data_IF_098714211556
#
_entry.id   IF_098714211556
#
_cell.length_a   1.000
_cell.length_b   1.000
_cell.length_c   1.000
_cell.angle_alpha   90.00
_cell.angle_beta   90.00
_cell.angle_gamma   90.00
#
_symmetry.space_group_name_H-M   'P 1'
#
loop_
_entity.id
_entity.type
_entity.pdbx_description
1 polymer ?
#
# COMPACT_ATOMS: atom_id res chain seq x y z
N UNK A 1 16.26 18.46 -16.15
CA UNK A 1 15.79 19.00 -15.40
C UNK A 1 16.53 19.09 -13.96
N UNK A 2 16.01 19.94 -12.98
CA UNK A 2 16.15 19.92 -11.73
C UNK A 2 15.46 19.75 -10.87
N UNK A 3 15.60 18.79 -10.46
CA UNK A 3 14.32 18.13 -9.39
C UNK A 3 14.30 18.30 -8.07
N UNK A 4 13.43 18.81 -6.99
CA UNK A 4 14.00 18.28 -5.56
C UNK A 4 12.54 17.65 -5.27
N UNK A 5 12.78 16.58 -4.18
CA UNK A 5 11.89 15.82 -3.47
C UNK A 5 11.81 16.11 -1.95
N UNK A 6 10.93 16.76 -1.51
CA UNK A 6 10.94 17.58 -0.24
C UNK A 6 10.11 16.07 0.30
N UNK A 7 10.77 15.61 1.34
CA UNK A 7 10.62 14.75 2.57
C UNK A 7 10.23 13.15 1.32
N UNK A 8 11.46 12.80 2.48
CA UNK A 8 12.81 11.18 2.00
C UNK A 8 11.89 10.12 2.46
N UNK A 9 10.78 10.14 2.69
CA UNK A 9 10.14 8.42 3.55
C UNK A 9 9.86 7.79 1.66
N UNK A 10 9.00 6.80 2.43
CA UNK A 10 9.02 5.68 1.22
C UNK A 10 8.70 5.98 0.63
N UNK A 11 8.23 6.85 -0.30
CA UNK A 11 6.91 7.43 -1.57
C UNK A 11 8.31 8.38 -1.88
N UNK A 12 9.09 9.23 -1.10
CA UNK A 12 9.95 10.12 -1.66
C UNK A 12 11.44 9.75 -1.89
N UNK A 13 11.59 8.81 -1.31
CA UNK A 13 12.90 8.54 -1.26
C UNK A 13 13.40 7.52 -2.41
N UNK A 14 12.02 6.72 -3.17
CA UNK A 14 11.74 5.82 -4.30
C UNK A 14 11.74 7.03 -5.34
N UNK A 15 10.90 7.75 -5.51
CA UNK A 15 10.54 8.30 -5.98
C UNK A 15 11.75 9.84 -6.77
N UNK A 16 12.65 10.45 -5.93
CA UNK A 16 13.94 11.02 -6.02
C UNK A 16 14.70 10.18 -6.91
N UNK A 17 14.60 8.55 -6.01
CA UNK A 17 15.95 7.68 -6.68
C UNK A 17 15.53 7.16 -8.27
N UNK A 18 14.05 7.15 -8.77
CA UNK A 18 13.44 7.02 -9.74
C UNK A 18 13.67 8.13 -11.16
N UNK A 19 13.47 9.22 -10.48
CA UNK A 19 13.57 10.41 -10.97
C UNK A 19 14.87 10.64 -11.59
N UNK A 20 16.15 10.50 -11.24
CA UNK A 20 17.34 10.25 -10.95
C UNK A 20 17.59 9.71 -12.43
N UNK A 21 17.27 8.23 -12.08
CA UNK A 21 17.22 7.51 -12.73
C UNK A 21 17.08 7.26 -14.06
N UNK A 22 15.88 7.85 -14.65
CA UNK A 22 15.52 8.84 -15.73
C UNK A 22 16.00 9.79 -16.36
N UNK A 23 16.80 10.29 -15.78
CA UNK A 23 18.02 11.53 -16.71
C UNK A 23 18.06 12.42 -15.98
N UNK A 24 16.86 12.76 -15.25
CA UNK A 24 16.89 13.98 -14.28
C UNK A 24 18.41 14.40 -13.17
N UNK A 25 18.52 15.75 -12.67
CA UNK A 25 18.91 16.10 -11.78
C UNK A 25 18.35 16.26 -10.49
N UNK A 26 18.54 15.90 -9.27
CA UNK A 26 17.89 15.43 -8.20
C UNK A 26 17.89 15.81 -7.10
N UNK A 27 17.57 16.38 -5.90
CA UNK A 27 17.70 16.89 -4.66
C UNK A 27 16.79 16.49 -3.90
N UNK A 28 17.23 15.42 -2.65
CA UNK A 28 16.10 15.05 -2.30
C UNK A 28 16.23 15.64 -0.74
N UNK A 29 15.62 15.99 0.04
CA UNK A 29 15.38 17.01 0.92
C UNK A 29 14.42 15.94 2.32
N UNK A 30 15.32 16.64 3.47
CA UNK A 30 13.80 15.96 4.87
C UNK A 30 14.96 16.38 5.58
N UNK A 31 14.05 16.64 6.94
CA UNK A 31 14.53 18.04 7.98
C UNK A 31 15.44 16.64 8.82
N UNK A 32 15.07 15.22 8.87
CA UNK A 32 15.83 14.40 9.47
C UNK A 32 16.95 13.98 8.92
N UNK A 33 18.16 15.06 9.57
CA UNK A 33 19.60 14.81 9.11
C UNK A 33 20.07 12.99 9.25
N UNK A 34 20.04 12.17 10.39
CA UNK A 34 20.04 10.52 10.40
C UNK A 34 19.45 10.12 9.04
N UNK A 35 18.43 10.32 8.50
CA UNK A 35 17.55 9.87 7.44
C UNK A 35 18.47 10.29 5.80
N UNK A 36 19.22 11.78 6.13
CA UNK A 36 19.28 12.23 5.02
C UNK A 36 21.00 11.85 4.80
N UNK A 37 21.80 11.74 6.16
CA UNK A 37 22.47 10.50 5.60
C UNK A 37 22.99 9.09 5.21
N UNK A 38 21.84 8.59 6.21
CA UNK A 38 21.99 7.25 5.82
C UNK A 38 21.80 6.81 3.72
N UNK A 39 20.15 8.03 3.91
CA UNK A 39 20.35 7.90 2.51
C UNK A 39 21.61 7.96 1.33
N UNK A 40 22.17 9.08 1.97
CA UNK A 40 23.71 9.78 0.85
C UNK A 40 24.72 9.30 1.09
N UNK A 41 24.60 7.65 2.00
CA UNK A 41 25.59 6.31 2.09
C UNK A 41 24.85 5.24 0.85
N UNK A 42 23.39 5.64 0.38
CA UNK A 42 22.81 4.30 -0.13
C UNK A 42 22.53 3.44 0.32
N UNK A 43 22.31 4.04 1.85
CA UNK A 43 20.98 3.35 2.47
C UNK A 43 20.18 3.74 2.95
N UNK A 44 19.13 3.46 2.13
CA UNK A 44 17.63 3.47 3.06
C UNK A 44 17.14 3.54 4.33
N UNK A 45 16.03 3.97 4.79
CA UNK A 45 15.68 3.74 6.36
C UNK A 45 14.68 2.55 6.31
N UNK A 46 14.16 1.53 4.97
CA UNK A 46 13.47 1.23 4.85
C UNK A 46 13.82 0.35 3.49
N UNK A 47 13.01 -1.13 3.87
CA UNK A 47 13.15 -2.18 3.00
C UNK A 47 12.35 -2.09 2.29
N UNK A 48 13.24 -1.97 0.29
CA UNK A 48 12.73 -1.45 -0.76
C UNK A 48 13.02 -2.66 -1.90
N UNK A 49 12.52 -3.39 -2.75
CA UNK A 49 13.59 -4.07 -3.59
C UNK A 49 13.87 -3.34 -4.55
N UNK A 50 15.57 -3.41 -5.02
CA UNK A 50 15.71 -2.49 -6.10
C UNK A 50 16.50 -1.51 -5.94
N UNK A 51 15.97 -0.45 -4.32
CA UNK A 51 15.64 0.86 -3.98
C UNK A 51 17.42 0.92 -3.62
N UNK A 52 18.39 0.31 -3.34
CA UNK A 52 19.46 0.29 -2.37
C UNK A 52 20.21 0.12 -4.12
N UNK A 53 20.47 -0.26 -4.94
CA UNK A 53 21.07 -0.45 -6.23
C UNK A 53 20.65 1.11 -6.73
N UNK A 54 19.95 1.27 -7.01
CA UNK A 54 19.33 2.69 -7.98
C UNK A 54 19.86 4.13 -7.04
N UNK A 55 19.61 4.07 -5.35
CA UNK A 55 20.26 4.89 -4.88
C UNK A 55 22.10 5.02 -5.32
N UNK A 56 22.78 3.91 -4.70
CA UNK A 56 24.09 3.59 -4.80
C UNK A 56 24.39 4.04 -6.64
N UNK A 57 23.45 3.43 -7.34
CA UNK A 57 24.26 4.07 -9.13
C UNK A 57 24.01 5.86 -9.00
N UNK A 58 22.81 5.82 -8.82
CA UNK A 58 22.83 7.62 -8.96
C UNK A 58 23.56 8.62 -8.30
N UNK A 59 23.33 8.42 -6.81
CA UNK A 59 24.29 9.02 -6.21
C UNK A 59 26.07 8.75 -6.90
N UNK A 60 26.46 8.07 -7.32
CA UNK A 60 28.00 7.62 -7.77
C UNK A 60 27.94 8.23 -9.30
N UNK A 61 26.67 8.82 -9.83
CA UNK A 61 26.59 9.28 -10.98
C UNK A 61 26.59 11.02 -10.78
N UNK A 62 26.27 11.26 -9.80
CA UNK A 62 26.30 12.75 -8.98
C UNK A 62 25.13 13.13 -9.52
N UNK A 63 24.05 12.42 -9.96
CA UNK A 63 22.56 12.74 -10.06
C UNK A 63 21.80 12.84 -9.30
N UNK A 64 21.82 12.41 -8.35
CA UNK A 64 21.14 12.19 -7.01
C UNK A 64 22.12 12.66 -5.67
N UNK A 65 21.45 13.80 -4.97
CA UNK A 65 21.98 14.41 -3.76
C UNK A 65 20.72 14.47 -2.63
N UNK A 66 21.34 14.67 -1.71
CA UNK A 66 20.62 14.16 -0.32
C UNK A 66 20.74 15.95 1.00
N UNK A 67 20.03 16.42 1.11
CA UNK A 67 19.95 17.60 2.24
C UNK A 67 19.13 17.99 2.66
N UNK A 68 19.28 18.51 4.00
CA UNK A 68 18.57 19.39 4.94
C UNK A 68 17.78 20.24 4.73
N UNK A 69 18.60 21.31 3.74
CA UNK A 69 18.30 23.00 3.34
C UNK A 69 16.95 23.11 2.35
N UNK A 70 15.77 23.60 2.93
CA UNK A 70 15.02 23.98 1.67
C UNK A 70 15.34 25.05 1.38
N UNK A 71 16.08 25.93 1.98
CA UNK A 71 16.93 27.06 0.75
C UNK A 71 18.12 26.76 -0.67
N UNK A 72 18.83 25.97 -0.25
CA UNK A 72 18.95 25.13 -1.62
C UNK A 72 18.31 23.94 -2.40
N UNK A 73 17.73 23.58 -1.90
CA UNK A 73 16.34 23.12 -2.38
C UNK A 73 15.46 24.40 -3.29
N UNK A 74 14.75 25.21 -2.99
CA UNK A 74 14.79 26.39 -3.62
C UNK A 74 15.82 26.90 -4.87
N UNK A 75 16.45 26.79 -4.40
CA UNK A 75 17.79 27.64 -5.17
C UNK A 75 18.11 27.02 -6.47
N UNK A 76 18.06 25.29 -6.40
CA UNK A 76 18.83 24.13 -7.19
C UNK A 76 17.10 23.74 -8.22
N UNK A 77 16.35 23.40 -7.41
CA UNK A 77 14.65 22.93 -8.27
C UNK A 77 14.36 23.97 -8.98
N UNK A 78 14.23 23.49 -10.82
CA UNK A 78 13.26 23.75 -11.35
C UNK A 78 11.09 23.15 -10.91
N UNK A 79 11.61 22.14 -10.88
CA UNK A 79 10.19 21.54 -10.12
C UNK A 79 10.64 20.87 -8.92
N UNK A 80 9.30 21.27 -7.72
CA UNK A 80 9.65 20.97 -5.99
C UNK A 80 8.37 19.92 -6.21
N UNK A 81 8.75 18.47 -5.69
CA UNK A 81 7.79 17.74 -5.48
C UNK A 81 7.64 17.52 -3.86
N UNK A 82 6.57 17.86 -3.21
CA UNK A 82 5.63 17.58 -2.09
C UNK A 82 5.91 16.16 -1.29
N UNK A 83 6.44 15.02 -1.29
CA UNK A 83 6.60 14.09 -0.31
C UNK A 83 6.23 13.34 0.60
N UNK A 84 5.41 14.89 1.70
CA UNK A 84 5.78 14.41 3.46
C UNK A 84 4.60 13.36 3.66
N UNK A 85 4.88 13.18 4.56
CA UNK A 85 3.55 12.02 5.62
C UNK A 85 2.07 12.82 5.93
N UNK A 86 1.00 12.34 5.07
CA UNK A 86 -0.12 13.05 5.76
C UNK A 86 -0.83 11.94 6.76
N UNK A 87 -0.75 11.94 7.83
CA UNK A 87 -0.48 10.50 8.72
C UNK A 87 -2.58 10.81 8.85
N UNK A 88 -3.02 10.22 9.25
CA UNK A 88 -4.84 10.59 9.81
C UNK A 88 -4.25 11.38 11.19
N UNK A 89 -5.45 11.94 11.61
CA UNK A 89 -4.87 12.87 12.90
C UNK A 89 -5.57 12.62 13.94
N UNK A 90 -4.96 12.57 15.34
CA UNK A 90 -5.08 11.52 16.71
C UNK A 90 -6.33 11.88 17.23
N UNK A 91 -6.96 12.58 16.75
CA UNK A 91 -8.77 13.22 17.92
C UNK A 91 -9.43 13.31 16.93
N UNK A 92 -9.05 12.38 15.39
CA UNK A 92 -10.79 12.87 13.96
C UNK A 92 -9.83 11.68 13.22
N UNK A 93 -10.80 11.54 12.24
CA UNK A 93 -10.62 10.80 11.17
C UNK A 93 -9.76 11.23 10.11
N UNK A 94 -10.19 12.68 10.07
CA UNK A 94 -9.37 13.68 9.23
C UNK A 94 -7.93 13.78 8.73
N UNK A 95 -7.23 14.14 7.49
CA UNK A 95 -5.90 13.82 7.43
C UNK A 95 -5.05 14.88 7.50
N UNK A 96 -3.87 14.79 8.92
CA UNK A 96 -2.78 15.99 9.09
C UNK A 96 -1.99 16.34 8.00
N UNK A 97 -2.64 17.91 7.49
CA UNK A 97 -1.95 18.40 6.57
C UNK A 97 -0.76 19.25 7.13
N UNK A 98 -0.35 19.06 8.22
CA UNK A 98 0.61 20.50 9.09
C UNK A 98 2.21 19.90 8.47
N UNK A 99 2.27 18.75 7.64
CA UNK A 99 3.79 18.42 7.05
C UNK A 99 3.39 19.55 5.66
N UNK A 100 2.59 19.30 4.93
CA UNK A 100 2.83 20.04 3.68
C UNK A 100 2.66 21.21 3.49
N UNK A 101 1.66 21.26 4.46
CA UNK A 101 1.90 23.35 4.87
C UNK A 101 2.63 23.94 5.33
N UNK A 102 3.85 23.36 6.14
CA UNK A 102 4.99 23.31 6.87
C UNK A 102 6.08 23.56 5.94
N UNK A 103 6.09 22.36 4.90
CA UNK A 103 6.47 22.54 3.44
C UNK A 103 6.82 23.74 2.46
N UNK A 104 5.28 24.31 2.13
CA UNK A 104 4.77 25.08 1.27
C UNK A 104 5.67 26.56 2.44
N UNK A 105 5.21 27.10 3.83
CA UNK A 105 5.59 27.72 4.24
C UNK A 105 7.09 27.97 4.64
N UNK A 106 7.53 27.43 4.51
CA UNK A 106 9.17 27.58 4.64
C UNK A 106 9.64 27.27 3.62
N UNK A 107 9.67 26.86 2.23
CA UNK A 107 9.73 26.65 1.22
C UNK A 107 9.77 28.40 0.56
N UNK A 108 8.86 28.60 0.59
CA UNK A 108 8.31 30.20 -0.07
C UNK A 108 9.12 30.98 -0.05
N UNK A 109 9.83 31.77 1.13
CA UNK A 109 10.45 32.57 1.17
C UNK A 109 11.77 32.84 0.40
N UNK A 110 12.12 31.62 -0.17
CA UNK A 110 13.63 31.32 -0.92
C UNK A 110 12.99 31.15 -2.11
N UNK A 111 11.75 30.92 -3.15
CA UNK A 111 11.66 31.32 -3.97
C UNK A 111 11.68 32.21 -4.67
N UNK A 112 12.60 32.50 -5.87
CA UNK A 112 13.35 33.76 -6.68
C UNK A 112 12.72 34.02 -7.86
N UNK A 113 12.36 32.61 -8.26
CA UNK A 113 12.69 32.13 -9.62
C UNK A 113 10.65 32.05 -10.11
N UNK A 114 10.58 31.60 -11.10
CA UNK A 114 9.69 30.53 -12.13
C UNK A 114 9.77 29.20 -11.58
N UNK A 115 8.85 28.47 -11.16
CA UNK A 115 8.87 27.09 -10.18
C UNK A 115 7.74 26.18 -10.18
N UNK A 116 7.76 25.03 -10.35
CA UNK A 116 6.41 24.29 -10.24
C UNK A 116 6.29 23.63 -8.96
N UNK A 117 5.74 24.50 -7.97
CA UNK A 117 5.40 23.03 -6.66
C UNK A 117 4.40 22.20 -6.71
N UNK A 118 4.71 20.75 -7.19
CA UNK A 118 4.22 19.47 -7.14
C UNK A 118 3.78 18.43 -5.76
N UNK A 119 2.32 18.80 -5.47
CA UNK A 119 2.13 17.49 -4.62
C UNK A 119 2.03 15.97 -5.02
N UNK A 120 2.49 15.07 -4.19
CA UNK A 120 2.42 13.86 -4.81
C UNK A 120 2.23 13.13 -3.41
N UNK A 121 1.86 13.61 -2.11
CA UNK A 121 1.28 13.28 -0.42
C UNK A 121 0.15 12.89 -1.26
N UNK A 122 -1.24 11.90 -0.48
CA UNK A 122 -2.18 11.48 -0.40
C UNK A 122 -2.86 12.62 0.20
N UNK A 123 -3.88 13.94 -0.52
CA UNK A 123 -4.50 14.97 0.32
C UNK A 123 -5.88 14.74 -0.10
N UNK A 124 -6.78 15.52 1.10
CA UNK A 124 -8.37 15.96 0.29
C UNK A 124 -8.67 16.46 -0.33
N UNK A 125 -9.55 16.12 -1.56
CA UNK A 125 -9.96 17.13 -2.33
C UNK A 125 -10.11 18.71 -1.76
N UNK A 126 -9.36 19.73 -2.72
CA UNK A 126 -9.29 21.13 -2.59
C UNK A 126 -8.38 21.02 -1.67
N UNK A 127 -7.01 20.50 -1.67
CA UNK A 127 -5.67 20.99 -0.98
C UNK A 127 -5.19 21.96 -1.87
N UNK A 128 -4.74 21.52 -3.67
CA UNK A 128 -3.68 22.11 -4.14
C UNK A 128 -4.76 24.16 -4.80
N UNK A 129 -5.87 24.08 -4.41
CA UNK A 129 -6.69 25.19 -4.55
C UNK A 129 -6.32 26.36 -3.08
N UNK A 130 -6.34 25.19 -1.94
CA UNK A 130 -5.97 25.98 -0.61
C UNK A 130 -4.16 26.44 -0.43
N UNK A 131 -3.36 25.89 -1.25
CA UNK A 131 -2.13 25.93 -1.13
C UNK A 131 -2.15 26.98 -2.39
N UNK A 132 -2.32 26.92 -3.38
CA UNK A 132 -2.03 27.89 -4.47
C UNK A 132 -2.68 29.45 -4.03
N UNK A 133 -3.54 29.55 -3.01
CA UNK A 133 -4.08 30.55 -2.61
C UNK A 133 -3.28 30.80 -1.79
N UNK A 134 -2.55 30.13 -0.49
CA UNK A 134 -1.82 30.36 0.42
C UNK A 134 -0.19 30.86 -0.17
N UNK A 135 0.38 30.48 -1.15
CA UNK A 135 1.22 30.79 -2.16
C UNK A 135 1.18 32.53 -2.65
N UNK A 136 0.10 32.70 -3.17
CA UNK A 136 0.02 34.00 -3.14
C UNK A 136 0.01 34.67 -2.33
N UNK A 137 -0.53 34.72 -1.14
CA UNK A 137 -0.24 35.64 0.03
C UNK A 137 0.95 35.42 0.63
N UNK A 138 1.75 34.53 0.32
CA UNK A 138 3.17 34.50 1.09
C UNK A 138 3.79 35.52 -0.38
N UNK A 139 3.65 35.30 -1.69
CA UNK A 139 4.47 35.47 -2.88
C UNK A 139 3.61 36.42 -3.52
N UNK A 140 3.25 37.79 -3.39
CA UNK A 140 2.33 38.61 -3.67
C UNK A 140 3.28 39.04 -5.10
N UNK A 141 4.63 39.17 -5.17
CA UNK A 141 4.83 39.16 -6.36
C UNK A 141 5.47 38.49 -7.37
N UNK A 142 5.47 37.54 -6.84
CA UNK A 142 6.34 35.68 -7.43
C UNK A 142 4.85 35.49 -8.71
N UNK A 143 4.50 35.98 -9.66
CA UNK A 143 3.62 35.54 -10.39
C UNK A 143 3.58 34.69 -11.29
N UNK A 144 4.24 33.64 -11.17
CA UNK A 144 5.30 32.84 -11.19
C UNK A 144 5.07 31.04 -11.10
N UNK A 145 5.22 31.12 -9.70
CA UNK A 145 5.47 30.40 -8.78
C UNK A 145 3.59 29.23 -9.21
N UNK A 146 3.42 28.01 -9.52
CA UNK A 146 2.43 26.96 -10.06
C UNK A 146 2.33 26.20 -8.85
N UNK A 147 0.93 25.65 -8.77
CA UNK A 147 0.95 24.78 -7.95
C UNK A 147 0.11 23.34 -8.53
N UNK A 148 0.47 21.98 -8.73
CA UNK A 148 -0.45 20.99 -9.56
C UNK A 148 -0.17 20.06 -8.44
N UNK A 149 -0.95 19.08 -8.81
CA UNK A 149 -0.93 17.67 -7.77
C UNK A 149 -0.81 16.55 -8.75
N UNK A 150 -0.19 15.63 -8.39
CA UNK A 150 0.57 14.19 -8.99
C UNK A 150 0.61 13.66 -8.48
N UNK A 151 -0.81 12.91 -7.59
CA UNK A 151 -0.67 11.57 -6.79
C UNK A 151 -0.03 10.47 -7.38
N UNK A 152 0.25 9.59 -6.28
CA UNK A 152 1.27 8.32 -6.36
C UNK A 152 0.07 7.17 -6.30
N UNK A 153 0.45 5.85 -7.08
CA UNK A 153 -0.51 4.78 -7.15
C UNK A 153 0.62 3.61 -6.93
N UNK A 154 1.75 4.02 -6.04
CA UNK A 154 3.25 2.70 -6.06
C UNK A 154 2.28 1.97 -5.29
N UNK A 155 2.75 0.53 -5.18
CA UNK A 155 2.47 -0.25 -3.85
C UNK A 155 3.95 -0.69 -3.58
N UNK A 156 3.78 -0.58 -2.04
CA UNK A 156 5.02 -0.80 -1.19
C UNK A 156 5.68 -2.05 -1.53
N UNK A 157 6.78 -2.68 -2.19
CA UNK A 157 7.51 -3.95 -2.54
C UNK A 157 7.57 -3.70 -4.05
N UNK A 158 7.14 -3.05 -4.35
CA UNK A 158 6.85 -3.07 -5.61
C UNK A 158 7.28 -1.43 -6.33
N UNK A 159 7.41 -0.43 -5.68
CA UNK A 159 8.09 0.65 -5.57
C UNK A 159 8.48 1.85 -6.65
N UNK A 160 9.53 0.81 -6.64
CA UNK A 160 10.58 1.20 -8.21
C UNK A 160 10.37 0.74 -9.40
N UNK A 161 9.59 -0.36 -9.33
CA UNK A 161 8.73 -0.74 -10.41
C UNK A 161 7.34 0.01 -11.06
N UNK A 162 6.96 0.42 -9.60
CA UNK A 162 5.73 1.15 -10.28
C UNK A 162 5.67 2.28 -10.29
N UNK A 163 6.75 3.53 -10.06
CA UNK A 163 7.54 4.43 -10.42
C UNK A 163 8.23 4.45 -11.79
N UNK A 164 8.58 3.44 -11.97
CA UNK A 164 9.20 3.14 -13.59
C UNK A 164 8.14 3.02 -14.54
N UNK A 165 7.35 2.33 -14.15
CA UNK A 165 6.73 1.62 -15.30
C UNK A 165 5.58 1.42 -14.56
N UNK A 166 4.35 2.54 -14.53
CA UNK A 166 3.06 2.84 -14.13
C UNK A 166 2.15 2.88 -14.49
N UNK A 167 0.99 2.11 -14.28
CA UNK A 167 -0.11 1.53 -15.08
C UNK A 167 -0.75 3.17 -15.65
N UNK A 168 -0.80 4.25 -15.17
CA UNK A 168 -0.86 5.64 -15.45
C UNK A 168 -0.35 7.05 -14.86
N UNK A 169 0.04 7.90 -14.99
CA UNK A 169 0.20 8.99 -14.08
C UNK A 169 -1.18 10.03 -14.75
N UNK A 170 -1.42 10.47 -13.54
CA UNK A 170 -2.33 11.33 -13.10
C UNK A 170 -2.39 13.09 -12.81
N UNK A 171 -2.41 14.02 -13.35
CA UNK A 171 -1.95 15.36 -13.33
C UNK A 171 -2.99 16.15 -13.04
N UNK A 172 -3.13 16.59 -11.62
CA UNK A 172 -4.16 17.96 -11.34
C UNK A 172 -2.93 19.29 -11.65
N UNK A 173 -3.63 20.15 -12.58
CA UNK A 173 -2.82 21.30 -13.37
C UNK A 173 -3.67 22.16 -13.27
N UNK A 174 -3.44 24.22 -13.37
CA UNK A 174 -4.31 24.87 -13.58
C UNK A 174 -3.94 25.55 -14.77
N UNK A 175 -2.60 25.32 -15.55
CA UNK A 175 -2.56 25.90 -16.35
C UNK A 175 -1.60 25.13 -17.91
N UNK A 176 -1.14 25.90 -19.06
CA UNK A 176 -0.41 24.83 -19.72
C UNK A 176 0.61 24.43 -19.84
N UNK A 177 1.38 25.76 -18.96
CA UNK A 177 2.57 25.65 -18.68
C UNK A 177 2.76 24.28 -17.59
N UNK A 178 2.26 24.14 -16.69
CA UNK A 178 2.24 22.94 -15.70
C UNK A 178 2.13 21.96 -15.90
N UNK A 179 1.17 21.36 -17.52
CA UNK A 179 1.38 20.65 -17.96
C UNK A 179 2.61 20.36 -18.70
N UNK A 180 3.00 20.61 -19.45
CA UNK A 180 4.07 20.85 -20.40
C UNK A 180 5.14 20.42 -19.21
N UNK A 181 5.23 21.38 -18.53
CA UNK A 181 6.54 20.41 -17.19
C UNK A 181 6.46 19.20 -17.11
N UNK A 182 5.03 19.03 -16.88
CA UNK A 182 5.09 17.58 -16.09
C UNK A 182 5.11 16.58 -17.15
N UNK A 183 4.80 16.97 -18.39
CA UNK A 183 5.16 15.65 -19.44
C UNK A 183 6.83 15.90 -19.89
N UNK A 184 7.33 16.73 -19.64
CA UNK A 184 8.82 16.97 -19.78
C UNK A 184 9.44 16.18 -19.03
N UNK A 185 9.20 15.91 -17.24
CA UNK A 185 9.47 15.38 -16.59
C UNK A 185 9.49 14.05 -16.80
N UNK A 186 7.98 13.67 -17.57
CA UNK A 186 7.59 12.11 -17.08
C UNK A 186 7.92 11.80 -18.83
N UNK A 187 8.70 12.05 -19.85
CA UNK A 187 8.70 11.97 -20.71
C UNK A 187 9.05 10.90 -21.74
N UNK A 188 10.39 9.55 -20.74
CA UNK A 188 11.14 8.42 -20.95
C UNK A 188 9.53 7.80 -20.52
N UNK A 189 8.76 8.34 -19.62
CA UNK A 189 7.12 6.97 -19.28
C UNK A 189 6.32 7.13 -20.53
N UNK A 190 6.17 8.62 -20.62
CA UNK A 190 5.20 8.77 -21.77
C UNK A 190 5.58 7.90 -23.43
N UNK A 191 6.60 8.33 -23.87
CA UNK A 191 7.94 7.62 -25.03
C UNK A 191 7.67 6.05 -24.81
N UNK A 192 7.23 5.34 -23.66
CA UNK A 192 7.41 3.71 -23.68
C UNK A 192 5.23 3.81 -23.46
N UNK A 193 4.99 4.78 -23.67
CA UNK A 193 3.50 4.43 -24.12
C UNK A 193 2.65 4.65 -22.57
N UNK A 194 3.14 4.86 -21.05
CA UNK A 194 2.45 5.40 -20.46
C UNK A 194 0.89 5.52 -20.63
N UNK A 195 -0.19 5.73 -20.28
CA UNK A 195 -1.26 6.65 -20.35
C UNK A 195 -0.85 8.05 -19.73
N UNK A 196 -1.13 9.19 -19.77
CA UNK A 196 -1.20 9.97 -19.13
C UNK A 196 -2.40 10.92 -18.85
N UNK A 197 -3.09 11.21 -18.30
CA UNK A 197 -4.25 11.85 -17.78
C UNK A 197 -4.18 13.01 -17.07
N UNK A 198 -3.94 14.52 -17.52
CA UNK A 198 -4.28 15.46 -17.51
C UNK A 198 -5.45 16.03 -16.99
N UNK A 199 -6.15 16.95 -15.96
CA UNK A 199 -7.12 17.88 -15.43
C UNK A 199 -6.83 18.21 -14.54
N UNK A 200 -8.13 18.76 -13.95
CA UNK A 200 -8.07 20.14 -12.99
C UNK A 200 -7.82 19.07 -11.44
N UNK A 201 -6.94 20.01 -10.36
CA UNK A 201 -6.52 19.51 -9.33
C UNK A 201 -7.76 18.46 -8.23
N UNK A 202 -8.88 18.87 -8.48
CA UNK A 202 -9.72 18.45 -7.32
C UNK A 202 -10.18 17.53 -7.96
N UNK A 203 -10.58 16.93 -9.39
CA UNK A 203 -10.23 15.40 -9.67
C UNK A 203 -9.03 14.76 -9.75
N UNK A 204 -7.71 15.45 -9.97
CA UNK A 204 -6.84 14.89 -9.32
C UNK A 204 -6.45 13.83 -8.26
N UNK A 205 -6.61 15.17 -7.23
CA UNK A 205 -6.87 14.70 -5.78
C UNK A 205 -7.87 13.81 -5.06
N UNK A 206 -9.15 13.80 -5.98
CA UNK A 206 -10.14 12.50 -5.89
C UNK A 206 -9.54 11.06 -6.59
N UNK A 207 -8.78 11.28 -7.55
CA UNK A 207 -8.53 10.12 -8.54
C UNK A 207 -8.00 9.09 -7.29
N UNK A 208 -7.27 9.49 -6.56
CA UNK A 208 -6.17 8.97 -5.74
C UNK A 208 -7.26 8.08 -4.26
N UNK A 209 -7.66 9.17 -3.76
CA UNK A 209 -8.76 8.77 -2.51
C UNK A 209 -9.85 7.71 -3.06
N UNK A 210 -10.57 7.62 -3.92
CA UNK A 210 -11.31 7.03 -5.14
C UNK A 210 -10.72 5.74 -5.06
N UNK A 211 -9.38 5.48 -5.79
CA UNK A 211 -8.86 4.13 -6.14
C UNK A 211 -8.67 3.61 -5.06
N UNK A 212 -7.94 4.31 -4.12
CA UNK A 212 -7.80 3.48 -2.36
C UNK A 212 -8.98 3.04 -1.80
N UNK A 213 -9.76 3.29 -1.91
CA UNK A 213 -11.63 3.18 -1.29
C UNK A 213 -11.86 2.34 -1.95
N UNK A 214 -11.94 2.36 -3.31
CA UNK A 214 -12.51 1.24 -4.14
C UNK A 214 -11.43 -0.31 -4.26
N UNK A 215 -10.13 -0.12 -4.02
CA UNK A 215 -9.12 -1.09 -3.41
C UNK A 215 -9.90 -2.00 -2.12
N UNK A 216 -9.48 -1.16 -1.17
CA UNK A 216 -10.20 -1.50 0.27
C UNK A 216 -11.67 -1.82 0.08
N UNK A 217 -12.33 -1.74 -0.46
CA UNK A 217 -14.03 -2.24 -1.06
C UNK A 217 -13.98 -3.63 -1.14
N UNK A 218 -12.94 -4.30 -2.82
CA UNK A 218 -12.94 -5.22 -3.33
C UNK A 218 -12.05 -6.06 -1.61
N UNK A 219 -11.50 -5.87 -1.09
CA UNK A 219 -10.93 -6.56 -0.04
C UNK A 219 -11.97 -6.74 0.92
N UNK A 220 -12.75 -5.91 1.77
CA UNK A 220 -13.72 -6.06 2.53
C UNK A 220 -14.86 -6.81 2.09
N UNK A 221 -14.88 -6.79 0.60
CA UNK A 221 -16.48 -7.60 0.00
C UNK A 221 -15.97 -8.78 0.13
N UNK A 222 -14.54 -9.62 -0.77
CA UNK A 222 -14.21 -10.79 -0.67
C UNK A 222 -14.17 -10.70 0.75
N UNK A 223 -13.68 -10.99 1.75
CA UNK A 223 -13.59 -10.40 3.12
C UNK A 223 -14.95 -11.00 3.48
N UNK A 224 -16.00 -10.30 3.29
CA UNK A 224 -17.59 -10.75 3.98
C UNK A 224 -18.01 -12.35 2.98
N UNK A 225 -17.37 -12.28 1.89
CA UNK A 225 -17.88 -13.43 1.21
C UNK A 225 -17.15 -14.78 1.77
N UNK A 226 -16.30 -14.57 2.16
CA UNK A 226 -15.31 -15.59 3.40
C UNK A 226 -16.29 -16.17 4.19
N UNK A 227 -17.20 -15.01 5.20
CA UNK A 227 -17.63 -15.49 5.95
C UNK A 227 -18.79 -15.97 5.75
N UNK A 228 -19.53 -15.88 5.16
CA UNK A 228 -20.66 -16.43 3.96
C UNK A 228 -20.12 -17.89 3.68
N UNK A 229 -18.80 -18.52 2.88
CA UNK A 229 -18.26 -19.41 2.52
C UNK A 229 -18.07 -20.21 3.42
N UNK A 230 -17.65 -19.60 5.10
CA UNK A 230 -17.48 -20.82 6.14
C UNK A 230 -18.46 -20.81 6.80
N UNK A 231 -20.07 -20.13 6.45
CA UNK A 231 -21.39 -20.57 7.16
C UNK A 231 -22.12 -21.30 6.14
N UNK A 232 -21.55 -21.45 5.10
CA UNK A 232 -22.26 -22.57 3.91
C UNK A 232 -21.60 -23.47 4.11
N UNK A 233 -20.31 -23.60 4.12
CA UNK A 233 -19.33 -24.84 3.90
C UNK A 233 -18.81 -24.73 2.46
N UNK A 234 -18.56 -23.45 1.69
CA UNK A 234 -18.54 -22.72 0.23
C UNK A 234 -17.11 -22.55 0.53
N UNK A 235 -16.34 -22.05 -0.33
CA UNK A 235 -14.91 -21.88 -0.81
C UNK A 235 -14.76 -20.58 -1.52
N UNK A 236 -14.21 -19.51 -0.76
CA UNK A 236 -13.89 -18.24 -1.00
C UNK A 236 -12.96 -18.31 -2.19
N UNK A 237 -11.94 -18.86 -2.35
CA UNK A 237 -10.50 -19.21 -3.38
C UNK A 237 -11.39 -19.83 -4.64
N UNK A 238 -12.24 -20.11 -5.11
CA UNK A 238 -12.82 -20.76 -6.04
C UNK A 238 -14.05 -19.50 -6.40
N UNK A 239 -14.44 -19.21 -5.21
CA UNK A 239 -15.62 -17.83 -5.62
C UNK A 239 -14.97 -17.03 -5.88
N UNK A 240 -13.51 -16.81 -5.49
CA UNK A 240 -12.77 -15.50 -5.87
C UNK A 240 -12.64 -15.66 -7.32
N UNK A 241 -11.87 -16.41 -7.69
CA UNK A 241 -11.76 -17.27 -9.28
C UNK A 241 -12.76 -17.07 -10.33
N UNK A 242 -13.94 -17.68 -9.88
CA UNK A 242 -14.99 -17.96 -10.86
C UNK A 242 -15.69 -16.45 -10.84
N UNK A 243 -15.84 -15.51 -9.97
CA UNK A 243 -15.96 -14.29 -9.92
C UNK A 243 -14.95 -13.63 -10.81
N UNK A 244 -13.65 -13.57 -10.94
CA UNK A 244 -12.63 -12.74 -11.60
C UNK A 244 -12.38 -13.15 -13.36
N UNK A 245 -13.10 -14.11 -13.64
CA UNK A 245 -12.94 -14.46 -15.01
C UNK A 245 -13.50 -13.58 -15.66
N UNK A 246 -14.62 -12.74 -14.99
CA UNK A 246 -15.57 -11.75 -15.51
C UNK A 246 -14.41 -10.43 -15.58
N UNK A 247 -14.30 -9.65 -16.79
CA UNK A 247 -13.39 -8.47 -16.86
C UNK A 247 -13.48 -7.01 -16.13
N UNK A 248 -15.09 -7.33 -15.95
CA UNK A 248 -15.59 -5.89 -15.49
C UNK A 248 -15.47 -6.15 -14.43
N UNK A 249 -15.28 -7.38 -13.51
CA UNK A 249 -14.74 -7.43 -11.82
C UNK A 249 -13.04 -7.71 -12.06
N UNK A 250 -12.70 -8.07 -12.24
CA UNK A 250 -10.91 -8.75 -12.33
C UNK A 250 -10.59 -9.45 -11.03
N UNK A 251 -9.93 -10.36 -11.20
CA UNK A 251 -9.25 -11.06 -10.02
C UNK A 251 -8.44 -10.46 -9.11
N UNK A 252 -7.62 -9.45 -9.41
CA UNK A 252 -7.02 -8.68 -8.82
C UNK A 252 -7.63 -8.20 -7.39
N UNK A 253 -6.88 -8.15 -6.44
CA UNK A 253 -7.78 -7.38 -5.00
C UNK A 253 -9.01 -8.24 -4.88
N UNK A 254 -8.99 -9.34 -4.99
CA UNK A 254 -10.11 -10.46 -4.12
C UNK A 254 -9.39 -12.01 -3.48
N UNK A 255 -8.03 -11.62 -2.62
CA UNK A 255 -7.61 -12.51 -2.28
C UNK A 255 -8.35 -12.44 -0.75
N UNK A 256 -8.95 -13.21 -0.14
CA UNK A 256 -9.29 -13.27 1.07
C UNK A 256 -8.41 -13.37 1.85
N UNK A 257 -8.30 -13.18 3.24
CA UNK A 257 -7.81 -12.73 4.39
C UNK A 257 -7.80 -12.32 5.47
N UNK A 258 -6.50 -11.80 5.90
CA UNK A 258 -6.68 -11.26 7.22
C UNK A 258 -7.08 -10.02 7.39
N UNK A 259 -7.40 -9.00 6.02
CA UNK A 259 -7.65 -7.77 5.94
C UNK A 259 -6.42 -6.94 5.41
N UNK A 260 -6.69 -5.38 4.83
CA UNK A 260 -5.75 -4.75 4.93
C UNK A 260 -5.45 -4.02 5.91
N UNK A 261 -3.81 -3.28 5.88
CA UNK A 261 -3.35 -2.53 6.75
C UNK A 261 -2.50 -1.79 6.02
N UNK A 262 -1.33 -1.35 6.92
CA UNK A 262 -0.18 -0.10 5.82
C UNK A 262 -0.44 1.22 6.37
N UNK A 263 0.32 1.37 5.59
CA UNK A 263 0.11 3.42 5.81
C UNK A 263 -0.66 4.03 4.94
N UNK A 264 -1.32 3.25 4.49
CA UNK A 264 -1.91 4.31 3.05
C UNK A 264 -3.74 3.59 2.86
N UNK A 265 -4.75 2.31 2.76
CA UNK A 265 -5.84 2.26 2.91
C UNK A 265 -6.78 2.47 4.00
N UNK A 266 -6.29 2.16 5.24
CA UNK A 266 -6.87 2.15 6.67
C UNK A 266 -7.45 4.14 6.46
N UNK A 267 -5.76 4.75 6.34
CA UNK A 267 -6.10 6.10 6.90
C UNK A 267 -6.54 6.86 5.82
N UNK A 268 -6.43 6.37 4.22
CA UNK A 268 -7.74 6.96 3.32
C UNK A 268 -9.17 7.19 3.30
N UNK A 269 -9.11 6.17 3.46
CA UNK A 269 -10.69 6.03 3.64
C UNK A 269 -11.42 6.73 4.68
N UNK A 270 -11.10 6.73 6.19
CA UNK A 270 -11.00 7.53 7.03
C UNK A 270 -10.75 9.14 7.03
N UNK A 271 -10.09 9.24 5.97
CA UNK A 271 -9.70 10.91 5.47
C UNK A 271 -10.66 11.17 4.73
N UNK A 272 -11.26 10.26 3.95
CA UNK A 272 -12.27 10.57 2.71
C UNK A 272 -13.02 10.53 3.59
N UNK A 273 -13.54 9.70 4.08
CA UNK A 273 -15.40 9.80 4.97
C UNK A 273 -15.39 11.17 6.07
N UNK A 274 -14.04 11.97 6.32
CA UNK A 274 -14.10 12.76 7.07
C UNK A 274 -14.06 13.83 6.35
N UNK A 275 -13.53 14.37 4.84
CA UNK A 275 -13.33 15.07 4.03
C UNK A 275 -14.91 15.30 3.07
N UNK A 276 -16.16 14.13 3.10
CA UNK A 276 -16.89 14.49 2.75
C UNK A 276 -18.13 14.61 3.72
N UNK A 277 -17.82 14.47 4.83
CA UNK A 277 -18.47 15.13 5.51
C UNK A 277 -18.40 17.24 5.86
N UNK A 278 -17.06 17.37 5.67
CA UNK A 278 -17.00 18.40 5.85
C UNK A 278 -18.21 19.37 4.27
N UNK A 279 -17.43 18.22 3.16
CA UNK A 279 -18.17 18.93 2.08
C UNK A 279 -19.91 19.08 2.20
N UNK A 280 -20.35 18.39 3.08
CA UNK A 280 -21.84 17.79 3.61
C UNK A 280 -22.48 16.63 2.45
N UNK A 281 -21.59 15.97 2.58
CA UNK A 281 -22.07 14.81 1.22
C UNK A 281 -21.23 13.41 2.18
N UNK A 282 -21.71 13.07 3.05
CA UNK A 282 -21.06 12.03 3.83
C UNK A 282 -21.75 10.89 3.43
N UNK A 283 -23.41 11.24 3.49
CA UNK A 283 -23.97 9.73 3.11
C UNK A 283 -23.71 8.96 1.64
N UNK A 284 -23.11 9.74 0.67
CA UNK A 284 -22.49 9.05 -0.32
C UNK A 284 -20.81 8.26 -0.19
N UNK A 285 -20.77 8.29 0.43
CA UNK A 285 -19.23 7.52 1.37
C UNK A 285 -19.66 6.43 2.49
N UNK A 286 -21.19 6.45 3.18
CA UNK A 286 -21.25 5.97 4.24
C UNK A 286 -20.90 4.31 4.09
N UNK A 287 -20.91 3.88 2.77
CA UNK A 287 -20.52 2.37 3.12
C UNK A 287 -18.92 2.14 3.33
N UNK A 288 -17.68 3.25 3.26
CA UNK A 288 -16.63 2.64 3.85
C UNK A 288 -16.51 2.84 4.92
N UNK A 289 -17.50 2.89 6.18
CA UNK A 289 -17.27 2.46 7.45
C UNK A 289 -17.73 1.05 7.19
N UNK A 290 -18.25 0.35 6.98
CA UNK A 290 -18.67 -0.59 6.96
C UNK A 290 -17.49 -1.64 6.42
N UNK A 291 -16.55 -0.53 4.72
CA UNK A 291 -15.72 -1.74 4.27
C UNK A 291 -14.78 -1.91 5.59
N UNK A 292 -14.63 -0.80 6.69
CA UNK A 292 -13.64 -0.68 7.52
C UNK A 292 -13.92 -1.64 8.81
N UNK A 293 -15.47 -1.81 9.10
CA UNK A 293 -15.68 -2.69 10.12
C UNK A 293 -15.53 -4.19 9.89
N UNK A 294 -15.64 -4.15 8.77
CA UNK A 294 -15.31 -6.37 8.21
C UNK A 294 -14.00 -5.91 8.24
N UNK A 295 -13.00 -5.07 7.76
CA UNK A 295 -11.56 -5.37 8.41
C UNK A 295 -11.36 -5.65 9.64
N UNK A 296 -11.81 -4.78 10.38
CA UNK A 296 -11.43 -4.87 11.91
C UNK A 296 -11.80 -6.15 12.29
N UNK A 297 -12.98 -6.60 11.93
CA UNK A 297 -13.58 -8.33 12.15
C UNK A 297 -12.89 -9.02 11.48
N UNK A 298 -12.40 -8.96 10.47
CA UNK A 298 -11.85 -10.02 10.17
C UNK A 298 -10.35 -10.75 10.99
N UNK A 299 -9.46 -9.50 11.98
CA UNK A 299 -8.70 -9.70 12.55
C UNK A 299 -9.33 -10.35 14.12
N UNK A 300 -10.89 -10.38 14.35
CA UNK A 300 -11.09 -10.75 15.44
C UNK A 300 -11.62 -11.91 15.01
N UNK A 301 -12.02 -12.41 13.80
CA UNK A 301 -12.41 -13.69 13.65
C UNK A 301 -10.87 -14.95 13.82
N UNK A 302 -10.08 -14.21 13.15
CA UNK A 302 -8.89 -15.13 12.97
C UNK A 302 -7.98 -15.32 14.35
N UNK A 303 -8.34 -14.38 15.56
CA UNK A 303 -7.98 -14.63 16.83
C UNK A 303 -8.95 -15.62 17.42
N UNK A 304 -10.45 -15.75 16.94
CA UNK A 304 -11.14 -16.47 17.26
C UNK A 304 -11.00 -18.36 16.76
N UNK A 305 -10.68 -18.31 15.45
CA UNK A 305 -10.11 -19.91 15.18
C UNK A 305 -9.01 -20.10 15.50
N UNK A 306 -7.83 -18.99 16.05
CA UNK A 306 -6.75 -19.77 16.38
C UNK A 306 -7.52 -19.88 17.98
N UNK A 307 -7.97 -19.77 18.66
CA UNK A 307 -8.58 -19.98 19.91
C UNK A 307 -8.97 -21.24 20.09
N UNK A 308 -10.07 -21.41 18.70
CA UNK A 308 -10.25 -23.31 18.57
C UNK A 308 -9.18 -24.20 18.30
N UNK A 309 -8.27 -23.62 17.48
CA UNK A 309 -6.65 -24.94 16.74
C UNK A 309 -6.24 -24.94 18.13
N UNK A 310 -5.56 -24.25 19.50
CA UNK A 310 -5.14 -23.69 20.47
C UNK A 310 -6.15 -24.51 21.74
N UNK A 311 -7.22 -25.33 21.07
CA UNK A 311 -7.86 -26.14 22.28
C UNK A 311 -8.96 -25.26 23.18
N UNK A 312 -9.07 -24.08 22.66
CA UNK A 312 -10.29 -23.59 23.67
C UNK A 312 -10.07 -21.96 24.28
N UNK A 313 -8.31 -22.20 24.36
CA UNK A 313 -7.58 -21.00 25.36
C UNK A 313 -6.16 -21.05 25.02
N UNK A 314 -5.75 -19.76 25.15
CA UNK A 314 -4.63 -19.26 24.26
C UNK A 314 -3.41 -19.49 26.25
N UNK A 315 -3.94 -19.64 27.37
CA UNK A 315 -3.26 -19.44 28.34
C UNK A 315 -2.01 -20.98 28.72
N UNK A 316 -0.58 -20.20 28.83
CA UNK A 316 -0.10 -21.20 28.47
C UNK A 316 0.28 -22.17 26.96
N UNK A 317 -0.02 -22.03 26.08
CA UNK A 317 -0.25 -22.12 24.98
C UNK A 317 1.31 -21.27 24.03
N UNK A 318 2.23 -22.16 23.50
CA UNK A 318 2.94 -21.82 22.40
C UNK A 318 2.31 -21.60 21.19
N UNK A 319 2.31 -20.04 20.59
CA UNK A 319 1.48 -19.86 19.20
C UNK A 319 3.16 -19.54 18.33
N UNK A 320 3.48 -20.15 16.86
CA UNK A 320 4.29 -19.55 16.17
C UNK A 320 3.48 -18.66 15.23
N UNK A 321 4.30 -17.16 14.88
CA UNK A 321 3.54 -16.22 14.11
C UNK A 321 4.41 -16.29 12.84
N UNK A 322 4.21 -16.27 11.59
CA UNK A 322 5.00 -16.20 10.35
C UNK A 322 4.10 -14.86 9.86
N UNK A 323 5.14 -14.08 10.17
CA UNK A 323 4.86 -12.29 9.13
C UNK A 323 4.43 -11.63 10.35
N UNK A 324 5.19 -10.11 10.70
CA UNK A 324 5.24 -9.39 11.00
C UNK A 324 4.35 -8.36 10.55
N UNK A 325 5.15 -7.39 9.27
CA UNK A 325 4.54 -6.90 8.18
C UNK A 325 2.72 -7.19 7.81
N UNK A 326 2.38 -5.43 6.97
CA UNK A 326 0.89 -5.92 6.50
C UNK A 326 1.06 -6.78 5.76
N UNK A 327 1.80 -6.54 4.73
CA UNK A 327 1.68 -7.51 3.51
C UNK A 327 3.21 -7.97 3.08
N UNK A 328 3.96 -8.96 1.83
CA UNK A 328 5.29 -9.39 1.77
C UNK A 328 6.23 -8.30 0.97
N UNK A 329 7.29 -8.46 0.84
CA UNK A 329 8.65 -7.37 -0.02
C UNK A 329 8.54 -6.15 1.00
N UNK A 330 8.19 -5.61 2.06
CA UNK A 330 7.80 -4.56 3.06
C UNK A 330 8.40 -4.77 3.96
N UNK A 331 9.12 -4.19 5.26
CA UNK A 331 9.32 -3.91 6.66
C UNK A 331 8.54 -3.76 7.06
N UNK A 332 6.94 -2.83 6.71
CA UNK A 332 6.25 -1.75 7.11
C UNK A 332 5.68 -2.33 8.28
N UNK A 333 4.91 -2.19 9.66
CA UNK A 333 4.49 -2.64 10.30
C UNK A 333 2.97 -1.62 10.84
N UNK A 334 3.19 -0.54 10.24
CA UNK A 334 2.22 0.03 10.37
C UNK A 334 0.72 -0.42 10.04
N UNK A 335 -0.60 -0.02 11.28
CA UNK A 335 -1.40 -0.49 11.22
C UNK A 335 -1.26 -2.37 10.66
N UNK A 336 -0.47 -3.37 10.75
CA UNK A 336 -0.19 -4.32 10.57
C UNK A 336 -1.55 -5.66 10.81
N UNK A 337 -2.58 -5.75 10.23
CA UNK A 337 -3.36 -6.97 10.78
C UNK A 337 -2.64 -8.18 11.62
N UNK A 338 -1.46 -8.58 11.05
CA UNK A 338 -0.37 -9.73 11.58
C UNK A 338 -0.17 -9.49 12.57
N UNK A 339 0.68 -8.12 13.43
CA UNK A 339 0.98 -7.55 14.57
C UNK A 339 -0.37 -7.16 15.49
N UNK A 340 -1.69 -6.98 15.40
CA UNK A 340 -2.91 -6.69 15.98
C UNK A 340 -3.38 -8.21 16.35
N UNK A 341 -2.84 -9.03 15.39
CA UNK A 341 -3.40 -10.72 15.89
C UNK A 341 -2.27 -11.41 16.39
N UNK A 342 -1.61 -11.15 16.76
CA UNK A 342 -0.29 -11.23 17.75
C UNK A 342 -0.79 -10.69 19.16
N UNK A 343 -0.12 -10.05 18.83
CA UNK A 343 -1.08 -8.92 20.33
C UNK A 343 -2.02 -9.24 20.99
N UNK A 344 -3.61 -9.06 20.33
CA UNK A 344 -4.38 -10.28 21.24
C UNK A 344 -4.38 -11.39 21.76
N UNK A 345 -3.73 -12.05 20.91
CA UNK A 345 -3.08 -13.69 21.50
C UNK A 345 -2.36 -13.78 22.54
N UNK A 346 -1.16 -12.95 22.45
CA UNK A 346 -0.11 -12.75 23.58
C UNK A 346 -0.84 -12.27 24.59
N UNK A 347 -1.72 -11.48 24.53
CA UNK A 347 -2.90 -10.51 26.06
C UNK A 347 -3.44 -11.29 26.41
N UNK A 348 -4.76 -12.60 25.75
CA UNK A 348 -5.09 -13.75 26.23
C UNK A 348 -4.16 -14.98 26.84
N UNK A 349 -2.94 -14.70 27.22
CA UNK A 349 -1.91 -15.64 27.74
C UNK A 349 -1.19 -16.57 26.84
N UNK A 350 -0.68 -16.56 25.84
CA UNK A 350 0.39 -17.22 24.60
C UNK A 350 1.13 -16.50 24.92
N UNK A 351 2.69 -17.75 25.09
CA UNK A 351 3.76 -17.75 24.75
C UNK A 351 3.97 -17.45 22.99
N UNK A 352 4.05 -16.28 22.26
CA UNK A 352 3.91 -15.77 21.36
C UNK A 352 5.63 -15.60 20.61
N UNK A 353 5.79 -16.28 19.94
CA UNK A 353 7.05 -16.54 19.00
C UNK A 353 6.83 -15.83 17.49
N UNK A 354 7.46 -14.79 17.35
CA UNK A 354 7.11 -13.80 15.95
C UNK A 354 8.26 -14.00 14.95
N UNK A 355 8.32 -14.68 13.78
CA UNK A 355 9.23 -14.23 13.22
C UNK A 355 8.59 -13.66 11.43
N UNK A 356 9.45 -12.71 10.87
CA UNK A 356 9.46 -11.58 9.41
C UNK A 356 10.62 -11.70 9.16
N UNK A 357 10.72 -12.23 7.76
CA UNK A 357 12.17 -11.99 7.21
C UNK A 357 12.81 -10.41 6.97
N UNK A 358 12.11 -9.28 7.31
CA UNK A 358 12.41 -8.11 6.64
C UNK A 358 11.46 -7.17 8.22
N UNK A 359 10.51 -7.67 8.81
CA UNK A 359 10.22 -6.76 9.90
C UNK A 359 9.89 -6.92 11.12
N UNK A 360 11.08 -7.61 11.45
CA UNK A 360 11.06 -7.95 13.47
C UNK A 360 11.45 -7.44 13.73
N UNK A 361 12.65 -6.20 13.32
CA UNK A 361 13.38 -5.25 13.91
C UNK A 361 11.65 -3.80 14.51
N UNK A 362 11.39 -3.96 13.18
CA UNK A 362 9.72 -2.65 13.32
C UNK A 362 9.30 -3.22 14.41
N UNK A 363 8.60 -4.76 14.00
CA UNK A 363 7.49 -5.18 14.82
C UNK A 363 8.47 -5.16 16.37
N UNK A 364 9.67 -5.26 16.58
CA UNK A 364 9.98 -4.90 17.99
C UNK A 364 9.98 -3.77 18.74
N UNK A 365 10.04 -2.72 18.02
CA UNK A 365 9.94 -1.48 18.33
C UNK A 365 8.58 -1.13 18.55
N UNK A 366 7.39 -1.52 18.46
CA UNK A 366 6.21 -1.47 18.38
C UNK A 366 5.70 -2.31 19.61
N UNK A 367 5.84 -3.78 19.48
CA UNK A 367 5.59 -4.86 20.45
C UNK A 367 7.00 -5.64 21.30
N UNK A 368 7.09 -4.88 21.94
CA UNK A 368 8.55 -5.57 22.56
C UNK A 368 8.04 -6.34 23.50
N UNK A 369 7.10 -6.77 23.97
CA UNK A 369 6.98 -7.53 24.68
C UNK A 369 6.45 -9.39 24.11
N UNK A 370 6.78 -8.89 22.69
CA UNK A 370 6.54 -10.27 22.47
C UNK A 370 8.02 -10.88 22.16
N UNK A 371 8.11 -12.41 22.20
CA UNK A 371 9.17 -12.82 21.60
C UNK A 371 9.21 -13.14 20.27
N UNK A 372 10.57 -13.16 19.29
CA UNK A 372 11.16 -12.12 18.10
C UNK A 372 12.29 -13.50 17.81
N UNK A 373 12.15 -13.90 16.76
CA UNK A 373 13.43 -14.66 16.07
C UNK A 373 13.67 -14.94 14.95
N UNK A 374 15.03 -15.32 14.53
CA UNK A 374 15.59 -15.00 13.27
C UNK A 374 15.75 -16.02 12.34
N UNK A 375 14.88 -16.87 12.47
CA UNK A 375 14.63 -18.35 11.82
C UNK A 375 13.32 -19.11 11.76
N UNK A 376 12.63 -19.32 10.70
CA UNK A 376 11.09 -19.70 10.89
C UNK A 376 11.06 -21.44 11.86
N UNK A 377 12.69 -22.29 12.17
CA UNK A 377 12.34 -23.16 12.85
C UNK A 377 12.56 -23.07 14.41
N UNK A 378 12.44 -22.19 14.60
CA UNK A 378 13.32 -21.49 16.37
C UNK A 378 12.11 -20.64 16.64
N UNK A 379 11.30 -20.05 15.71
CA UNK A 379 10.24 -19.23 16.09
C UNK A 379 9.03 -21.03 15.93
N UNK A 380 9.20 -21.74 15.53
CA UNK A 380 7.99 -22.76 15.55
C UNK A 380 8.12 -23.90 16.51
N UNK A 381 9.45 -23.98 16.90
CA UNK A 381 9.89 -25.25 18.15
C UNK A 381 8.66 -24.83 19.45
N UNK A 382 8.22 -26.43 19.86
CA UNK A 382 7.18 -26.16 20.67
C UNK A 382 6.29 -25.87 20.69
N UNK A 383 6.00 -25.24 19.26
CA UNK A 383 4.36 -24.57 19.08
C UNK A 383 3.46 -25.44 18.72
N UNK A 384 2.60 -25.02 19.85
CA UNK A 384 0.67 -25.84 19.78
C UNK A 384 0.11 -25.76 18.16
N UNK A 385 0.39 -24.06 17.78
CA UNK A 385 -0.45 -23.81 16.86
C UNK A 385 0.72 -22.97 16.02
N UNK A 386 0.59 -23.24 14.73
CA UNK A 386 1.24 -22.07 13.47
C UNK A 386 0.68 -21.03 12.87
N UNK A 387 0.82 -19.72 13.08
CA UNK A 387 -0.15 -18.55 12.13
C UNK A 387 0.65 -18.07 11.04
N UNK A 388 0.07 -18.24 9.51
CA UNK A 388 0.72 -17.72 8.80
C UNK A 388 -0.65 -16.29 8.63
N UNK A 389 0.46 -15.33 8.84
CA UNK A 389 -0.56 -13.65 8.93
C UNK A 389 -0.01 -13.25 7.45
N UNK A 390 1.28 -13.66 7.03
CA UNK A 390 1.56 -12.32 6.02
C UNK A 390 2.57 -13.20 5.09
N UNK A 391 1.98 -13.61 3.55
CA UNK A 391 2.03 -14.15 2.40
C UNK A 391 3.57 -14.09 2.05
N UNK A 392 4.71 -14.39 3.07
CA UNK A 392 6.25 -13.80 1.90
C UNK A 392 6.09 -15.61 1.25
N UNK A 393 6.85 -15.26 0.03
CA UNK A 393 6.91 -16.46 -0.93
C UNK A 393 7.90 -17.41 -0.08
N UNK A 394 8.77 -17.30 0.93
CA UNK A 394 9.58 -18.08 2.06
C UNK A 394 8.79 -18.70 2.42
N UNK A 395 7.40 -18.58 3.17
CA UNK A 395 6.28 -19.40 4.00
C UNK A 395 5.60 -20.41 3.11
N UNK A 396 5.38 -19.60 2.15
CA UNK A 396 4.78 -20.54 0.83
C UNK A 396 5.59 -21.89 0.84
N UNK A 397 6.96 -21.92 0.42
CA UNK A 397 7.74 -22.87 0.09
C UNK A 397 8.09 -23.65 1.23
N UNK A 398 7.61 -23.25 2.10
CA UNK A 398 7.91 -24.27 3.41
C UNK A 398 7.58 -25.63 3.45
N UNK A 399 8.77 -26.67 3.73
CA UNK A 399 8.11 -28.09 3.95
C UNK A 399 7.49 -28.45 5.28
N UNK A 400 6.67 -28.80 5.18
CA UNK A 400 5.17 -29.00 5.75
C UNK A 400 5.61 -30.37 6.67
N UNK A 401 6.72 -31.29 6.37
CA UNK A 401 6.93 -32.47 6.89
C UNK A 401 8.33 -32.29 7.81
N UNK A 402 9.35 -31.18 7.53
CA UNK A 402 10.27 -30.77 8.25
C UNK A 402 9.81 -30.25 9.30
N UNK A 403 8.60 -28.65 8.99
CA UNK A 403 8.17 -28.55 10.40
C UNK A 403 7.01 -28.95 11.27
N UNK A 404 7.09 -30.43 10.64
CA UNK A 404 6.06 -31.34 11.64
C UNK A 404 6.64 -31.73 12.72
N UNK A 405 8.16 -31.96 12.61
CA UNK A 405 9.26 -32.50 13.33
C UNK A 405 9.64 -31.32 14.77
N UNK A 406 9.53 -29.90 14.63
CA UNK A 406 9.76 -29.40 15.64
C UNK A 406 8.26 -28.58 16.15
N UNK A 407 7.28 -28.72 15.61
CA UNK A 407 6.05 -28.23 16.66
C UNK A 407 5.44 -29.69 17.91
N UNK A 408 5.12 -28.98 18.65
CA UNK A 408 4.28 -29.89 19.30
C UNK A 408 3.00 -30.65 18.55
N UNK A 409 2.23 -29.98 17.78
CA UNK A 409 0.93 -30.17 17.30
C UNK A 409 0.87 -29.93 16.34
N UNK A 410 0.87 -30.29 14.86
CA UNK A 410 0.54 -29.92 13.51
C UNK A 410 0.25 -29.15 12.97
N UNK A 411 -0.80 -27.77 13.56
CA UNK A 411 -2.06 -27.33 13.69
C UNK A 411 -1.35 -25.73 12.99
N UNK A 412 -2.23 -25.60 11.93
CA UNK A 412 -2.03 -24.40 11.30
C UNK A 412 -3.11 -23.70 10.65
N UNK A 413 -3.29 -21.95 10.96
CA UNK A 413 -4.52 -21.35 10.49
C UNK A 413 -3.24 -20.54 9.28
N UNK A 414 -3.69 -20.98 7.99
CA UNK A 414 -3.27 -19.86 7.11
C UNK A 414 -4.27 -18.81 6.58
N UNK A 415 -4.05 -17.72 7.67
CA UNK A 415 -4.80 -15.97 7.55
C UNK A 415 -4.85 -15.56 6.40
N UNK A 416 -4.37 -16.19 5.14
CA UNK A 416 -4.06 -15.54 3.94
C UNK A 416 -4.50 -16.01 2.80
N UNK A 417 -4.62 -17.49 2.90
CA UNK A 417 -4.93 -18.94 1.69
C UNK A 417 -3.60 -18.74 1.07
N UNK A 418 -2.50 -18.59 1.46
CA UNK A 418 -1.32 -18.42 0.74
C UNK A 418 -0.55 -20.03 0.76
N UNK A 419 -0.82 -20.36 1.48
CA UNK A 419 -0.39 -22.22 1.63
C UNK A 419 -0.85 -23.10 0.49
N UNK A 420 -0.14 -23.82 0.49
CA UNK A 420 -0.99 -25.33 -0.31
C UNK A 420 -1.62 -26.31 0.87
N UNK A 421 -3.34 -26.33 0.88
CA UNK A 421 -3.54 -26.93 1.99
C UNK A 421 -3.59 -28.60 1.80
N UNK A 422 -3.85 -29.42 0.72
CA UNK A 422 -3.49 -30.32 0.14
C UNK A 422 -2.14 -30.95 0.56
N UNK A 423 -1.33 -29.74 0.66
CA UNK A 423 0.31 -30.55 0.83
C UNK A 423 0.57 -30.54 2.32
N UNK A 424 -0.01 -29.66 2.71
CA UNK A 424 0.08 -29.49 4.84
C UNK A 424 -0.69 -30.58 5.56
N UNK A 425 -1.81 -30.36 4.59
CA UNK A 425 -3.08 -32.06 5.26
C UNK A 425 -1.99 -33.38 5.07
N UNK A 426 -1.73 -33.15 4.12
CA UNK A 426 -0.85 -35.04 3.27
C UNK A 426 0.86 -34.84 4.67
N UNK A 427 0.77 -33.93 4.74
CA UNK A 427 2.31 -33.88 6.22
C UNK A 427 1.05 -34.27 7.19
N UNK A 428 0.61 -34.32 7.34
CA UNK A 428 -0.57 -34.70 9.09
C UNK A 428 -0.94 -33.27 9.43
N UNK A 429 -0.81 -32.21 8.96
CA UNK A 429 -1.35 -30.94 9.83
C UNK A 429 -3.00 -31.09 9.55
N UNK A 430 -3.17 -30.43 10.86
CA UNK A 430 -4.91 -29.64 10.91
C UNK A 430 -4.59 -28.37 10.34
N UNK A 431 -5.51 -28.10 9.13
CA UNK A 431 -5.16 -27.08 8.08
C UNK A 431 -6.49 -25.87 8.43
N UNK A 432 -6.64 -25.47 8.97
CA UNK A 432 -7.75 -24.22 8.55
C UNK A 432 -7.26 -22.90 8.36
N UNK A 433 -8.24 -22.24 7.23
CA UNK A 433 -7.91 -20.96 6.69
C UNK A 433 -9.14 -20.07 6.53
N UNK A 434 -9.13 -18.50 6.46
CA UNK A 434 -10.59 -17.95 6.16
C UNK A 434 -11.77 -18.29 4.89
N UNK A 435 -12.75 -18.73 5.25
CA UNK A 435 -13.67 -19.18 4.07
C UNK A 435 -13.24 -20.33 3.48
N UNK A 436 -12.47 -21.18 3.86
CA UNK A 436 -12.57 -22.61 3.27
C UNK A 436 -13.16 -23.81 3.87
N UNK A 437 -13.57 -24.36 3.40
CA UNK A 437 -14.32 -25.92 3.79
C UNK A 437 -13.48 -26.64 4.51
N UNK A 438 -14.44 -27.03 5.71
CA UNK A 438 -13.51 -27.58 6.64
C UNK A 438 -13.64 -28.98 6.24
N UNK A 439 -12.31 -30.40 6.37
CA UNK A 439 -12.14 -31.38 6.01
C UNK A 439 -13.30 -32.06 6.42
N UNK A 440 -13.71 -32.85 5.09
CA UNK A 440 -14.92 -33.83 5.72
C UNK A 440 -16.41 -33.84 4.15
N UNK A 441 -16.04 -33.01 3.65
CA UNK A 441 -16.83 -32.59 2.93
C UNK A 441 -16.05 -32.77 1.25
N UNK A 442 -16.41 -33.93 0.72
CA UNK A 442 -15.40 -34.17 -0.25
C UNK A 442 -15.66 -32.99 -1.56
N UNK A 443 -14.49 -32.08 -1.73
CA UNK A 443 -15.05 -31.07 -2.88
C UNK A 443 -15.31 -32.06 -4.21
N UNK A 444 -16.77 -31.98 -4.62
CA UNK A 444 -16.81 -31.84 -6.20
C UNK A 444 -15.89 -31.32 -6.89
N UNK A 445 -14.97 -31.99 -8.03
CA UNK A 445 -14.39 -31.83 -9.18
C UNK A 445 -14.52 -30.64 -9.76
N UNK A 446 -13.89 -29.66 -9.10
CA UNK A 446 -14.29 -28.17 -9.63
C UNK A 446 -13.26 -27.94 -10.71
N UNK A 447 -13.81 -27.81 -12.04
CA UNK A 447 -13.03 -27.39 -13.12
C UNK A 447 -13.02 -25.56 -13.25
N UNK A 448 -12.06 -24.60 -12.91
CA UNK A 448 -11.99 -23.80 -13.93
C UNK A 448 -11.21 -23.66 -14.77
N UNK A 449 -11.84 -23.52 -16.47
CA UNK A 449 -10.65 -23.44 -17.55
C UNK A 449 -10.00 -21.75 -17.05
N UNK A 450 -8.30 -22.13 -17.52
CA UNK A 450 -7.48 -20.57 -17.64
C UNK A 450 -8.75 -20.01 -18.81
N UNK A 451 -8.69 -18.98 -19.12
CA UNK A 451 -8.79 -18.03 -19.75
C UNK A 451 -7.59 -17.77 -20.51
N UNK A 452 -7.42 -18.66 -21.37
CA UNK A 452 -6.45 -18.45 -22.74
C UNK A 452 -7.24 -17.14 -23.15
N UNK A 453 -6.13 -15.97 -23.85
CA UNK A 453 -6.19 -14.46 -24.07
C UNK A 453 -7.33 -14.86 -25.00
N UNK A 454 -8.23 -13.65 -24.72
CA UNK A 454 -9.06 -13.30 -25.56
C UNK A 454 -9.26 -11.90 -25.46
N UNK A 455 -8.58 -11.44 -27.00
CA UNK A 455 -8.54 -9.84 -27.43
C UNK A 455 -10.17 -9.54 -27.67
N UNK A 456 -10.33 -8.36 -27.39
CA UNK A 456 -12.58 -7.81 -27.75
C UNK A 456 -11.35 -6.98 -28.63
N UNK A 457 -11.65 -7.72 -30.28
CA UNK A 457 -11.66 -6.71 -31.22
C UNK A 457 -13.53 -6.33 -31.21
N UNK A 458 -13.72 -4.92 -30.70
CA UNK A 458 -14.90 -4.25 -30.60
C UNK A 458 -15.57 -4.00 -31.87
N UNK A 459 -16.86 -4.70 -31.98
CA UNK A 459 -17.41 -4.37 -33.76
C UNK A 459 -17.27 -2.71 -33.78
N UNK A 460 -16.79 -2.00 -34.45
CA UNK A 460 -17.05 -0.73 -35.18
C UNK A 460 -17.86 -0.91 -36.20
N UNK A 461 -19.69 -0.83 -35.51
CA UNK A 461 -20.89 -0.20 -36.18
C UNK A 461 -20.50 0.99 -37.24
N UNK A 462 -19.97 1.14 -38.02
CA UNK A 462 -20.20 2.72 -38.73
C UNK A 462 -21.26 2.03 -39.81
N UNK A 463 -22.17 2.50 -39.25
CA UNK A 463 -23.59 2.38 -40.37
C UNK A 463 -24.71 3.54 -40.05
N UNK A 464 -24.66 4.71 -41.03
CA UNK A 464 -25.06 5.59 -41.99
C UNK A 464 -26.28 6.77 -40.69
N UNK A 465 -25.56 7.69 -40.71
CA UNK A 465 -26.99 8.58 -40.31
C UNK A 465 -26.91 8.95 -41.80
N UNK A 466 -27.95 8.77 -42.20
CA UNK A 466 -28.70 9.08 -43.06
C UNK A 466 -29.37 10.63 -42.93
N UNK A 467 -29.31 11.73 -43.46
CA UNK A 467 -29.74 12.87 -43.70
C UNK A 467 -31.46 12.78 -43.88
N UNK A 468 -32.02 14.30 -43.27
CA UNK A 468 -32.78 14.56 -44.43
C UNK A 468 -34.70 14.45 -44.07
N UNK A 469 -35.32 15.17 -43.98
CA UNK A 469 -36.25 16.01 -43.23
C UNK A 469 -37.70 15.72 -43.21
N UNK A 470 -38.17 16.63 -42.24
CA UNK A 470 -39.59 17.14 -42.36
C UNK A 470 -40.11 17.21 -41.17
#
# INVERSE_FOLDING_TARGET
>A
MRLTVIGTGYLGAVHAACMADIGHEVLGVDIDADKIRALADGRPPFFEPGLRQILTRNIGSGRLRFTTSLREAAEFGDVHFVCVGTPQQRDSLAADLRHVDAVIDALAPHLRRPCLIVGKSTVPVGTTERLAARLTELLPDASAVEVAWNPEFLREGYAVHDTLQPDRLVTGVVSSHADEVLRAVYAPMLEAGVPYISTDPATAELVKVAANSFLATKISFINAMAEVCDASGADVVTLADAIGHDTRIGRRFLSAGLGFGGGCLPKDIRAFTARARELGVDRAVAFLREVDEINMRQRRRTVDIARELAGGTFTGRRVAVLGATFKPNSDDVRDSPSLAVAAAIHREGAEVCLHDPEGVDNARAVLPALRYSPDVSTACQDACLVLHLTEWSQYRKLDPVALAAVVRTPNVLDARNGLDAELWRSAGWTVRALGRPTPGRQPVHVTIPHAAGLGWAAPIDAGRLSLAPK
#
